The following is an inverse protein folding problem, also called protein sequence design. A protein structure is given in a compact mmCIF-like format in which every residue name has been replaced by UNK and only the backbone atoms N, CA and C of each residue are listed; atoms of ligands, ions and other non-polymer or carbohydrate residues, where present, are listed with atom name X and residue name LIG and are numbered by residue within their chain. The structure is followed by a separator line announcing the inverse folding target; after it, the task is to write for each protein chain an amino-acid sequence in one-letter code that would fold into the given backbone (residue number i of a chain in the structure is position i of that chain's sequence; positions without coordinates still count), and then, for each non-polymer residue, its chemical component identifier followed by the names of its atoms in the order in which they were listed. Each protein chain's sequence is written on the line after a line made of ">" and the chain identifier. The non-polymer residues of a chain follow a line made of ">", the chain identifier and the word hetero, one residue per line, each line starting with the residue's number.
data_IF_961764014799
#
_entry.id   IF_961764014799
#
_cell.length_a   1.000
_cell.length_b   1.000
_cell.length_c   1.000
_cell.angle_alpha   90.00
_cell.angle_beta   90.00
_cell.angle_gamma   90.00
#
_symmetry.space_group_name_H-M   'P 1'
#
loop_
_entity.id
_entity.type
_entity.pdbx_description
1 polymer ?
#
# COMPACT_ATOMS: atom_id res chain seq x y z
N UNK A 1 5.61 12.34 -20.87
CA UNK A 1 6.36 11.54 -20.15
C UNK A 1 5.79 10.72 -19.51
N UNK A 2 5.57 9.29 -19.85
CA UNK A 2 5.17 8.16 -19.05
C UNK A 2 5.12 7.99 -17.34
N UNK A 3 4.87 7.68 -16.50
CA UNK A 3 5.32 7.50 -15.11
C UNK A 3 6.65 6.28 -15.11
N UNK A 4 6.90 5.80 -15.93
CA UNK A 4 8.12 4.55 -15.91
C UNK A 4 8.89 5.11 -16.43
N UNK A 5 9.10 5.95 -17.76
CA UNK A 5 9.78 6.79 -18.11
C UNK A 5 10.60 8.31 -17.47
N UNK A 6 9.75 8.51 -16.37
CA UNK A 6 10.20 9.99 -15.19
C UNK A 6 10.76 9.19 -14.28
N UNK A 7 10.26 7.60 -14.18
CA UNK A 7 11.26 6.92 -12.84
C UNK A 7 12.63 6.60 -13.24
N UNK A 8 12.78 5.90 -14.87
CA UNK A 8 13.94 5.78 -15.44
C UNK A 8 14.94 6.86 -15.25
N UNK A 9 14.33 8.10 -15.63
CA UNK A 9 15.03 9.15 -16.04
C UNK A 9 15.95 9.28 -14.60
N UNK A 10 15.45 9.31 -13.41
CA UNK A 10 15.94 10.04 -12.42
C UNK A 10 16.53 8.62 -11.61
N UNK A 11 16.41 7.77 -11.95
CA UNK A 11 17.12 6.29 -11.69
C UNK A 11 18.78 6.85 -12.69
N UNK A 12 18.56 7.37 -13.71
CA UNK A 12 19.81 7.47 -14.96
C UNK A 12 20.20 8.60 -13.85
N UNK A 13 19.41 9.77 -13.73
CA UNK A 13 20.23 10.98 -13.17
C UNK A 13 21.30 10.39 -11.71
N UNK A 14 20.44 10.10 -10.71
CA UNK A 14 21.23 9.24 -9.69
C UNK A 14 22.22 8.52 -9.73
N UNK A 15 22.23 8.18 -10.84
CA UNK A 15 23.57 6.94 -11.18
C UNK A 15 24.72 7.52 -11.68
N UNK A 16 24.63 8.37 -12.68
CA UNK A 16 25.58 9.49 -13.60
C UNK A 16 25.79 10.83 -12.38
N UNK A 17 25.45 10.96 -11.55
CA UNK A 17 25.66 12.43 -10.56
C UNK A 17 27.33 11.82 -9.57
N UNK A 18 28.01 12.19 -9.84
CA UNK A 18 29.52 11.99 -9.17
C UNK A 18 29.25 12.39 -7.45
N UNK A 19 28.15 13.63 -6.97
CA UNK A 19 27.38 13.66 -5.53
C UNK A 19 26.80 12.41 -5.32
N UNK A 20 27.39 11.54 -4.55
CA UNK A 20 26.52 10.49 -3.38
C UNK A 20 25.86 10.92 -2.44
N UNK A 21 25.91 11.74 -2.04
CA UNK A 21 24.53 12.07 -1.17
C UNK A 21 23.38 12.60 -2.24
N UNK A 22 23.39 13.34 -3.26
CA UNK A 22 22.63 13.71 -4.26
C UNK A 22 21.50 12.59 -4.81
N UNK A 23 22.78 11.40 -5.00
CA UNK A 23 22.33 10.53 -5.79
C UNK A 23 20.92 9.68 -4.66
N UNK A 24 21.83 9.63 -3.35
CA UNK A 24 20.89 8.96 -2.44
C UNK A 24 19.50 9.67 -2.05
N UNK A 25 19.68 10.98 -1.90
CA UNK A 25 18.61 11.71 -2.08
C UNK A 25 17.70 11.81 -2.82
N UNK A 26 17.54 11.64 -3.74
CA UNK A 26 17.05 10.98 -5.47
C UNK A 26 16.21 10.01 -5.55
N UNK A 27 17.52 8.79 -5.27
CA UNK A 27 16.86 7.34 -4.63
C UNK A 27 15.72 7.37 -3.42
N UNK A 28 15.97 7.85 -2.31
CA UNK A 28 14.81 8.08 -1.11
C UNK A 28 13.64 8.93 -1.66
N UNK A 29 13.56 10.27 -2.37
CA UNK A 29 12.91 11.03 -2.55
C UNK A 29 11.48 10.13 -3.34
N UNK A 30 12.02 9.05 -4.66
CA UNK A 30 11.31 8.10 -5.13
C UNK A 30 10.48 7.16 -4.66
N UNK A 31 11.63 6.73 -3.79
CA UNK A 31 10.70 5.80 -2.65
C UNK A 31 9.57 6.61 -2.27
N UNK A 32 9.76 7.29 -1.07
CA UNK A 32 8.66 8.15 -0.56
C UNK A 32 7.61 8.43 -1.23
N UNK A 33 7.73 8.66 -2.55
CA UNK A 33 6.40 9.26 -3.35
C UNK A 33 5.92 8.06 -3.60
N UNK A 34 6.46 6.82 -4.16
CA UNK A 34 5.76 5.70 -4.41
C UNK A 34 5.19 5.42 -3.23
N UNK A 35 5.72 5.35 -2.24
CA UNK A 35 5.26 4.60 -0.90
C UNK A 35 4.25 5.69 -0.38
N UNK A 36 3.86 6.85 -0.48
CA UNK A 36 2.84 7.68 -0.13
C UNK A 36 1.49 7.40 -1.09
N UNK A 37 1.72 7.37 -2.51
CA UNK A 37 0.74 6.74 -3.08
C UNK A 37 -0.01 5.36 -2.42
N UNK A 38 1.04 4.42 -2.62
CA UNK A 38 0.68 3.09 -1.99
C UNK A 38 -0.20 2.81 -0.57
N UNK A 39 0.16 3.57 0.11
CA UNK A 39 -0.17 4.07 1.79
C UNK A 39 -1.27 4.79 1.38
N UNK A 40 -1.92 5.20 0.56
CA UNK A 40 -3.50 6.18 0.44
C UNK A 40 -4.35 5.15 0.27
N UNK A 41 -3.96 3.90 -0.22
CA UNK A 41 -4.92 3.01 -0.79
C UNK A 41 -5.08 1.90 0.40
N UNK A 42 -3.92 1.43 1.12
CA UNK A 42 -4.49 0.93 2.86
C UNK A 42 -4.99 1.66 3.57
N UNK A 43 -4.41 2.76 3.55
CA UNK A 43 -5.38 3.86 4.48
C UNK A 43 -6.74 4.29 4.58
N UNK A 44 -7.11 4.88 3.01
CA UNK A 44 -8.51 4.28 2.49
C UNK A 44 -9.19 2.57 3.07
N UNK A 45 -8.67 1.68 2.77
CA UNK A 45 -9.10 0.45 3.03
C UNK A 45 -9.73 0.46 4.84
N UNK A 46 -8.56 0.44 5.16
CA UNK A 46 -8.82 0.78 6.97
C UNK A 46 -9.56 1.73 7.42
N UNK A 47 -10.02 3.26 6.89
CA UNK A 47 -10.78 4.20 7.38
C UNK A 47 -12.19 3.50 7.10
N UNK A 48 -12.54 2.75 5.96
CA UNK A 48 -13.85 1.80 4.85
C UNK A 48 -14.15 0.81 6.07
N UNK A 49 -13.33 0.06 6.24
CA UNK A 49 -13.23 -1.11 7.24
C UNK A 49 -13.89 -0.63 8.74
N UNK A 50 -12.97 0.37 9.04
CA UNK A 50 -13.86 0.66 10.43
C UNK A 50 -15.09 0.84 10.52
N UNK A 51 -15.48 2.19 9.68
CA UNK A 51 -16.79 3.28 8.95
C UNK A 51 -17.61 1.53 8.95
N UNK A 52 -17.77 0.29 8.35
CA UNK A 52 -18.55 -0.08 8.38
C UNK A 52 -18.74 -1.46 9.09
N UNK A 53 -17.72 -1.36 9.50
CA UNK A 53 -17.62 -2.68 10.69
C UNK A 53 -17.00 -2.94 11.89
N UNK A 54 -16.71 -1.13 12.57
CA UNK A 54 -16.36 -1.51 13.82
C UNK A 54 -17.28 -1.97 14.60
N UNK A 55 -18.82 -1.80 14.65
CA UNK A 55 -19.70 -1.37 15.74
C UNK A 55 -20.23 -2.81 15.53
N UNK A 56 -20.11 -4.03 14.23
CA UNK A 56 -20.59 -5.42 14.11
C UNK A 56 -19.59 -5.71 13.38
N UNK A 57 -18.57 -6.40 13.88
CA UNK A 57 -17.50 -6.76 13.22
C UNK A 57 -17.69 -8.71 12.72
N UNK A 58 -18.01 -8.55 11.30
CA UNK A 58 -18.16 -9.97 10.86
C UNK A 58 -16.93 -10.92 11.33
N UNK A 59 -17.86 -12.08 11.45
CA UNK A 59 -16.45 -13.31 12.16
C UNK A 59 -15.36 -13.40 11.10
N UNK A 60 -15.62 -12.97 9.99
CA UNK A 60 -14.93 -13.51 8.56
C UNK A 60 -14.06 -12.05 8.12
N UNK A 61 -14.24 -10.94 8.81
CA UNK A 61 -13.46 -9.73 8.59
C UNK A 61 -12.23 -9.68 8.10
N UNK A 62 -11.58 -10.11 8.69
CA UNK A 62 -10.22 -10.58 8.27
C UNK A 62 -9.85 -11.49 7.13
N UNK A 63 -10.36 -12.40 6.60
CA UNK A 63 -10.40 -12.98 5.38
C UNK A 63 -11.04 -12.03 4.20
N UNK A 64 -11.93 -11.18 4.28
CA UNK A 64 -11.82 -10.39 3.57
C UNK A 64 -11.16 -9.07 3.30
N UNK A 65 -10.48 -8.57 4.28
CA UNK A 65 -9.49 -7.80 4.45
C UNK A 65 -8.33 -8.51 3.66
N UNK A 66 -7.15 -9.68 4.02
CA UNK A 66 -6.56 -10.08 3.21
C UNK A 66 -7.02 -10.47 1.94
N UNK A 67 -8.19 -10.37 1.35
CA UNK A 67 -8.30 -10.55 0.05
C UNK A 67 -8.30 -9.35 -0.45
N UNK A 68 -8.91 -7.99 0.22
CA UNK A 68 -8.67 -6.83 -0.55
C UNK A 68 -7.38 -6.47 -1.06
N UNK A 69 -6.55 -6.86 0.46
CA UNK A 69 -4.83 -6.31 0.15
C UNK A 69 -4.14 -7.14 -1.01
N UNK A 70 -4.67 -8.65 -1.25
CA UNK A 70 -4.07 -9.14 -2.28
C UNK A 70 -4.50 -8.42 -3.51
N UNK A 71 -5.52 -8.26 -3.72
CA UNK A 71 -6.52 -7.39 -5.02
C UNK A 71 -5.85 -5.80 -5.19
N UNK A 72 -5.82 -4.88 -4.06
CA UNK A 72 -5.03 -3.90 -3.96
C UNK A 72 -3.05 -3.99 -4.20
N UNK A 73 -2.41 -4.91 -3.86
CA UNK A 73 -1.05 -5.53 -4.03
C UNK A 73 -1.13 -5.91 -5.46
N UNK A 74 -1.97 -6.93 -6.19
CA UNK A 74 -2.24 -7.16 -7.64
C UNK A 74 -2.09 -5.75 -8.24
N UNK A 75 -3.11 -5.46 -8.23
CA UNK A 75 -3.42 -3.88 -8.85
C UNK A 75 -2.14 -2.92 -8.82
N UNK A 76 -1.38 -2.73 -7.57
CA UNK A 76 -0.30 -1.79 -7.44
C UNK A 76 1.29 -2.67 -8.37
N UNK A 77 1.22 -3.59 -7.79
CA UNK A 77 1.99 -4.41 -8.79
C UNK A 77 1.98 -4.36 -10.36
N UNK A 78 0.99 -4.50 -10.94
CA UNK A 78 0.49 -4.24 -12.41
C UNK A 78 0.10 -3.18 -12.75
N UNK A 79 0.27 -2.17 -11.72
CA UNK A 79 1.00 -0.72 -12.44
C UNK A 79 1.92 -0.40 -12.27
N UNK A 80 3.07 -1.48 -11.60
CA UNK A 80 4.66 -0.83 -11.78
C UNK A 80 5.20 -0.65 -10.40
N UNK A 81 4.34 -0.84 -9.19
CA UNK A 81 4.52 -0.58 -8.11
C UNK A 81 5.94 -1.83 -7.55
N UNK A 82 6.59 -1.14 -6.84
CA UNK A 82 8.00 -2.11 -6.01
C UNK A 82 6.97 -3.50 -5.06
N UNK A 83 7.29 -4.00 -4.76
CA UNK A 83 6.95 -5.15 -4.17
C UNK A 83 6.74 -5.25 -2.76
N UNK A 84 8.34 -4.21 -2.16
CA UNK A 84 8.30 -4.19 -0.86
C UNK A 84 7.64 -2.51 -0.74
N UNK A 85 7.82 -1.63 -1.51
CA UNK A 85 6.91 -0.48 -1.40
C UNK A 85 5.50 -0.73 -0.94
N UNK A 86 4.87 -1.67 -1.83
CA UNK A 86 3.72 -2.57 -1.25
C UNK A 86 3.62 -2.76 -0.13
N UNK A 87 4.41 -3.63 -0.02
CA UNK A 87 4.63 -4.46 1.55
C UNK A 87 4.38 -3.07 2.55
N UNK A 88 5.91 -2.53 2.25
CA UNK A 88 6.35 -1.52 3.35
C UNK A 88 4.54 -0.74 4.05
N UNK A 89 3.92 -0.44 2.65
CA UNK A 89 2.95 0.74 2.63
C UNK A 89 1.43 -0.05 3.12
N UNK A 90 1.18 -1.19 3.23
CA UNK A 90 0.72 -1.75 4.06
C UNK A 90 0.40 -1.68 5.27
N UNK A 91 1.86 -1.18 5.79
CA UNK A 91 1.39 -1.24 7.19
C UNK A 91 1.40 0.06 7.48
N UNK A 92 0.70 1.11 7.05
CA UNK A 92 0.00 2.16 7.36
C UNK A 92 -1.64 1.80 7.74
N UNK A 93 -2.09 0.49 7.16
CA UNK A 93 -2.98 0.30 7.51
C UNK A 93 -3.95 0.34 9.12
N UNK A 94 -3.08 -0.25 10.30
CA UNK A 94 -3.07 -0.04 11.38
C UNK A 94 -3.10 1.12 12.40
N UNK A 95 -2.03 2.04 11.88
CA UNK A 95 -2.40 3.55 12.35
C UNK A 95 -3.51 3.93 11.97
N UNK A 96 -3.67 3.63 10.53
CA UNK A 96 -4.99 4.59 9.61
C UNK A 96 -6.53 3.85 10.30
N UNK A 97 -6.37 2.73 10.50
CA UNK A 97 -7.86 2.23 11.53
C UNK A 97 -7.68 2.50 12.73
N UNK A 98 -6.48 3.01 13.52
CA UNK A 98 -6.92 3.50 15.00
C UNK A 98 -7.27 4.81 14.71
N UNK A 99 -6.51 5.69 13.85
CA UNK A 99 -6.41 7.06 13.76
C UNK A 99 -8.34 7.83 13.11
N UNK A 100 -9.01 6.24 12.55
CA UNK A 100 -10.54 6.43 12.11
C UNK A 100 -11.26 6.49 13.50
N UNK A 101 -10.73 5.51 14.36
CA UNK A 101 -11.71 5.02 15.35
C UNK A 101 -11.87 6.69 16.08
N UNK A 102 -10.32 7.13 16.80
CA UNK A 102 -9.97 8.07 17.41
C UNK A 102 -10.91 9.35 16.56
N UNK A 103 -11.05 9.41 15.16
CA UNK A 103 -11.67 10.77 14.84
C UNK A 103 -13.26 10.60 14.88
N UNK A 104 -13.70 9.54 14.50
CA UNK A 104 -14.51 9.11 14.99
C UNK A 104 -15.42 9.06 16.28
N UNK A 105 -14.30 8.65 17.42
CA UNK A 105 -15.16 9.21 18.95
C UNK A 105 -14.83 10.45 18.94
N UNK A 106 -14.02 10.93 18.82
CA UNK A 106 -14.14 13.30 18.28
C UNK A 106 -15.32 13.33 18.01
N UNK A 107 -15.44 13.18 16.61
CA UNK A 107 -17.17 13.57 16.07
C UNK A 107 -18.06 13.02 16.87
N UNK A 108 -18.20 12.22 16.85
CA UNK A 108 -19.35 11.49 17.77
C UNK A 108 -19.47 11.52 19.63
N UNK A 109 -19.08 12.05 19.89
CA UNK A 109 -18.81 12.22 21.14
C UNK A 109 -18.72 11.34 22.46
N UNK A 110 -18.18 10.80 21.85
CA UNK A 110 -17.56 9.21 22.43
C UNK A 110 -18.49 7.91 22.47
N UNK A 111 -19.82 8.12 22.00
CA UNK A 111 -20.94 7.22 20.97
C UNK A 111 -19.84 6.48 20.01
N UNK A 112 -20.03 5.24 20.45
CA UNK A 112 -19.27 4.09 19.04
C UNK A 112 -17.92 4.07 18.80
N UNK A 113 -17.14 2.92 18.70
CA UNK A 113 -16.45 1.86 19.01
C UNK A 113 -14.75 2.25 19.34
N UNK A 114 -14.64 1.46 20.26
CA UNK A 114 -13.31 1.56 21.33
C UNK A 114 -12.21 0.85 20.85
N UNK A 115 -12.38 0.20 19.64
CA UNK A 115 -11.49 -0.83 18.86
C UNK A 115 -11.61 -0.98 17.61
N UNK A 116 -10.69 -0.63 16.48
CA UNK A 116 -11.25 -0.85 15.30
C UNK A 116 -10.86 -1.93 14.35
N UNK A 117 -11.21 -3.50 15.57
CA UNK A 117 -11.16 -4.47 15.10
C UNK A 117 -10.23 -5.42 14.60
N UNK A 118 -8.85 -4.97 14.72
CA UNK A 118 -7.88 -5.46 14.03
C UNK A 118 -7.22 -6.73 14.90
N UNK A 119 -6.86 -7.84 14.17
CA UNK A 119 -6.34 -8.58 14.54
C UNK A 119 -4.52 -8.66 14.52
N UNK A 120 -4.18 -8.81 15.83
CA UNK A 120 -2.71 -8.62 15.90
C UNK A 120 -1.55 -9.64 15.24
N UNK A 121 -2.04 -10.39 14.71
CA UNK A 121 -1.68 -11.79 13.71
C UNK A 121 -1.24 -10.41 12.31
N UNK A 122 -2.12 -9.61 12.02
CA UNK A 122 -2.07 -8.81 11.00
C UNK A 122 -1.12 -8.00 10.33
N UNK A 123 -0.40 -7.78 11.81
CA UNK A 123 0.94 -6.50 11.18
C UNK A 123 1.88 -7.13 10.71
N UNK A 124 2.08 -9.10 10.51
CA UNK A 124 2.71 -9.76 9.81
C UNK A 124 2.34 -9.60 8.34
N UNK A 125 0.95 -10.34 8.90
CA UNK A 125 0.21 -10.88 7.12
C UNK A 125 0.60 -9.69 6.06
N UNK A 126 -0.49 -8.86 6.41
CA UNK A 126 -0.65 -7.85 5.50
C UNK A 126 0.69 -7.27 4.88
N UNK A 127 1.68 -7.18 5.27
CA UNK A 127 3.19 -6.92 4.36
C UNK A 127 3.24 -8.01 3.29
N UNK A 128 3.82 -9.13 4.15
CA UNK A 128 3.98 -10.36 3.16
C UNK A 128 2.67 -10.62 2.31
N UNK A 129 1.20 -10.82 2.45
CA UNK A 129 0.54 -10.55 1.53
C UNK A 129 0.44 -9.66 -0.08
N UNK A 130 0.48 -8.35 0.74
CA UNK A 130 0.64 -7.37 -0.07
C UNK A 130 1.83 -7.46 -1.09
N UNK A 131 3.02 -7.90 -0.53
CA UNK A 131 3.99 -8.04 -1.39
C UNK A 131 4.17 -9.16 -2.40
N UNK A 132 3.75 -10.10 -1.84
CA UNK A 132 3.42 -10.90 -2.78
C UNK A 132 2.77 -11.37 -3.76
N UNK A 133 1.64 -10.49 -3.30
CA UNK A 133 0.56 -9.73 -4.60
C UNK A 133 0.92 -9.07 -5.41
N UNK A 134 1.88 -8.12 -5.19
CA UNK A 134 2.36 -7.03 -6.01
C UNK A 134 3.65 -7.54 -6.95
N UNK A 135 4.32 -8.61 -6.46
CA UNK A 135 5.07 -9.39 -7.42
C UNK A 135 4.48 -9.86 -8.68
N UNK A 136 3.42 -11.17 -8.26
CA UNK A 136 2.57 -11.51 -9.09
C UNK A 136 2.12 -10.24 -9.92
N UNK A 137 1.51 -9.35 -9.55
CA UNK A 137 0.98 -8.16 -10.11
C UNK A 137 2.08 -7.34 -11.09
N UNK A 138 3.32 -7.64 -10.75
CA UNK A 138 4.05 -6.99 -11.85
C UNK A 138 4.74 -8.20 -12.70
N UNK A 139 4.35 -9.60 -12.81
CA UNK A 139 4.99 -10.49 -13.74
C UNK A 139 3.85 -10.52 -14.57
N UNK A 140 2.82 -10.35 -14.27
CA UNK A 140 1.24 -10.52 -14.92
C UNK A 140 1.76 -9.46 -16.18
N UNK A 141 1.86 -8.21 -15.86
CA UNK A 141 2.30 -6.49 -16.30
C UNK A 141 3.40 -7.09 -17.73
N UNK A 142 4.44 -7.84 -16.88
CA UNK A 142 5.21 -8.17 -17.95
C UNK A 142 4.87 -8.75 -19.22
N UNK A 143 4.12 -10.04 -18.77
CA UNK A 143 3.70 -10.76 -19.84
C UNK A 143 2.68 -10.45 -20.77
N UNK A 144 1.71 -9.30 -19.95
CA UNK A 144 0.83 -8.49 -21.15
C UNK A 144 1.28 -7.26 -21.75
N UNK A 145 2.77 -7.33 -21.89
CA UNK A 145 3.49 -6.47 -22.70
C UNK A 145 4.37 -7.05 -23.56
N UNK A 146 4.96 -8.23 -23.30
CA UNK A 146 4.99 -9.12 -24.28
C UNK A 146 4.47 -9.92 -25.35
N UNK A 147 3.13 -10.10 -24.87
CA UNK A 147 1.58 -10.75 -25.83
C UNK A 147 1.36 -9.31 -26.79
N UNK A 148 2.00 -8.27 -26.14
CA UNK A 148 1.23 -7.12 -27.49
C UNK A 148 2.53 -6.93 -28.79
N UNK A 149 3.51 -7.51 -28.50
CA UNK A 149 4.79 -7.70 -29.08
C UNK A 149 4.56 -8.46 -30.72
N UNK A 150 3.53 -9.49 -30.27
CA UNK A 150 3.26 -10.22 -31.46
C UNK A 150 2.11 -10.12 -31.88
#
# INVERSE_FOLDING_TARGET
>A
MKRDEWRAARLNEAANVPDTQWATETRRSLWWWEMTFSALYFAALAAIQVLCFAVQPPTQLWLGVMLVVVGLGLSLGFGGRSPFTVGAASLVYFPAAWLTVVLWQALSWGQVPMSPGVDDAGFFVLPVLAASAALVGGFLRVAAQWGKRF
#
